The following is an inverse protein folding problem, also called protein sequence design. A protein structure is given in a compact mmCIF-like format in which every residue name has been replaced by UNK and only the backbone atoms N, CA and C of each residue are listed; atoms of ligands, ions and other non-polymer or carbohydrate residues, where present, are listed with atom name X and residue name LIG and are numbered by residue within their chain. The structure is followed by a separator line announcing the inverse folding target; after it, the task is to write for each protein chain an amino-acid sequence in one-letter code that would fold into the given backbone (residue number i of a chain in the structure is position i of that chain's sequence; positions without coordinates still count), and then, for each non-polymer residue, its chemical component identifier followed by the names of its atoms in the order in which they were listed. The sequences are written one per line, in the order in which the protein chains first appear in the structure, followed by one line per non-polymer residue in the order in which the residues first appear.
data_IF_323874219526
#
_entry.id   IF_323874219526
#
_cell.length_a   1.000
_cell.length_b   1.000
_cell.length_c   1.000
_cell.angle_alpha   90.00
_cell.angle_beta   90.00
_cell.angle_gamma   90.00
#
_symmetry.space_group_name_H-M   'P 1'
#
loop_
_entity.id
_entity.type
_entity.pdbx_description
1 polymer ?
#
# COMPACT_ATOMS: atom_id res chain seq x y z
N UNK A 1 -0.04 -28.88 -82.53
CA UNK A 1 1.03 -28.28 -82.11
C UNK A 1 -0.25 -27.36 -80.89
N UNK A 2 -0.12 -27.69 -79.63
CA UNK A 2 -0.65 -27.48 -78.14
C UNK A 2 0.37 -26.74 -77.52
N UNK A 3 0.24 -25.32 -77.69
CA UNK A 3 0.98 -24.42 -76.55
C UNK A 3 0.34 -24.54 -75.17
N UNK A 4 1.14 -24.55 -74.21
CA UNK A 4 0.39 -24.77 -72.99
C UNK A 4 0.78 -23.59 -72.12
N UNK A 5 0.06 -22.98 -71.63
CA UNK A 5 0.45 -21.36 -70.80
C UNK A 5 0.36 -21.89 -69.34
N UNK A 6 1.68 -21.76 -69.11
CA UNK A 6 1.93 -22.12 -67.50
C UNK A 6 1.84 -20.32 -66.62
N UNK A 7 0.43 -20.21 -66.05
CA UNK A 7 0.25 -18.87 -64.65
C UNK A 7 1.10 -19.50 -64.10
N UNK A 8 2.04 -18.52 -63.39
CA UNK A 8 2.91 -18.43 -62.18
C UNK A 8 1.82 -17.58 -61.22
N UNK A 9 1.22 -18.10 -60.25
CA UNK A 9 0.58 -17.28 -59.18
C UNK A 9 1.39 -17.35 -57.85
N UNK A 10 1.83 -16.19 -57.94
CA UNK A 10 2.76 -15.42 -57.10
C UNK A 10 1.84 -15.51 -55.59
N UNK A 11 1.85 -16.62 -54.52
CA UNK A 11 1.54 -16.33 -53.42
C UNK A 11 2.40 -15.07 -52.61
N UNK A 12 2.06 -14.35 -52.24
CA UNK A 12 2.51 -12.58 -51.10
C UNK A 12 2.20 -13.22 -49.99
N UNK A 13 2.93 -13.77 -49.17
CA UNK A 13 3.33 -13.91 -48.09
C UNK A 13 3.15 -12.40 -46.99
N UNK A 14 1.80 -11.99 -46.79
CA UNK A 14 1.94 -10.64 -45.41
C UNK A 14 2.26 -11.69 -44.60
N UNK A 15 3.60 -11.49 -44.04
CA UNK A 15 4.17 -11.41 -42.79
C UNK A 15 3.43 -10.28 -41.71
N UNK A 16 2.43 -10.50 -41.21
CA UNK A 16 1.52 -9.20 -39.90
C UNK A 16 2.44 -8.86 -39.06
N UNK A 17 3.66 -8.16 -38.91
CA UNK A 17 4.30 -7.50 -37.59
C UNK A 17 3.12 -7.50 -36.34
N UNK A 18 2.91 -8.54 -35.73
CA UNK A 18 2.19 -8.30 -34.74
C UNK A 18 2.77 -7.36 -33.63
N UNK A 19 2.56 -6.10 -33.32
CA UNK A 19 3.15 -5.18 -32.74
C UNK A 19 2.67 -5.82 -31.23
N UNK A 20 3.20 -6.43 -30.53
CA UNK A 20 2.65 -7.05 -29.08
C UNK A 20 2.87 -5.44 -28.14
N UNK A 21 1.56 -4.83 -27.69
CA UNK A 21 1.88 -3.44 -27.29
C UNK A 21 1.74 -3.90 -25.42
N UNK A 22 2.89 -3.44 -25.35
CA UNK A 22 3.51 -3.75 -23.98
C UNK A 22 1.89 -3.22 -23.12
N UNK A 23 1.59 -3.62 -22.03
CA UNK A 23 0.53 -3.13 -21.30
C UNK A 23 1.08 -1.58 -21.08
N UNK A 24 0.56 -0.50 -21.71
CA UNK A 24 0.74 0.90 -20.93
C UNK A 24 0.01 1.16 -19.90
N UNK A 25 0.70 1.49 -18.87
CA UNK A 25 0.29 1.87 -17.39
C UNK A 25 -0.24 2.84 -17.68
N UNK A 26 -1.18 2.58 -16.24
CA UNK A 26 -2.23 4.21 -16.24
C UNK A 26 -1.78 5.40 -15.93
N UNK A 27 -1.48 6.46 -16.52
CA UNK A 27 -1.22 7.59 -16.19
C UNK A 27 -1.68 7.87 -14.67
N UNK A 28 -2.30 7.81 -13.85
CA UNK A 28 -2.60 7.79 -12.93
C UNK A 28 -1.48 6.33 -11.84
N UNK A 29 -1.15 5.61 -12.31
CA UNK A 29 -0.49 4.85 -11.86
C UNK A 29 1.18 4.96 -11.68
N UNK A 30 1.47 5.90 -12.79
CA UNK A 30 2.81 6.48 -13.07
C UNK A 30 3.05 7.68 -11.74
N UNK A 31 1.99 8.46 -11.75
CA UNK A 31 2.20 9.55 -10.57
C UNK A 31 2.00 9.27 -9.39
N UNK A 32 1.27 8.18 -8.83
CA UNK A 32 1.44 7.66 -7.84
C UNK A 32 2.64 7.02 -7.58
N UNK A 33 2.97 6.10 -8.36
CA UNK A 33 4.43 5.86 -8.32
C UNK A 33 5.71 6.34 -8.01
N UNK A 34 5.92 7.95 -8.61
CA UNK A 34 6.18 8.91 -8.56
C UNK A 34 6.30 9.31 -7.49
N UNK A 35 5.38 9.50 -6.81
CA UNK A 35 5.22 10.03 -5.50
C UNK A 35 5.69 8.92 -4.31
N UNK A 36 5.61 7.74 -4.51
CA UNK A 36 5.57 6.98 -3.65
C UNK A 36 6.97 6.41 -3.48
N UNK A 37 7.41 6.68 -4.88
CA UNK A 37 9.08 5.95 -4.95
C UNK A 37 9.39 6.89 -4.59
N UNK A 38 9.74 8.23 -4.61
CA UNK A 38 10.46 9.44 -3.98
C UNK A 38 10.35 9.39 -2.42
N UNK A 39 9.80 8.46 -1.81
CA UNK A 39 9.84 8.00 0.04
C UNK A 39 10.49 6.85 -0.05
N UNK A 40 11.70 7.40 0.71
CA UNK A 40 12.71 6.23 1.35
C UNK A 40 12.87 5.75 2.47
N UNK A 41 12.93 6.85 3.43
CA UNK A 41 12.10 7.09 4.92
C UNK A 41 10.44 8.16 5.01
N UNK A 42 10.17 7.71 5.79
CA UNK A 42 9.09 8.51 6.23
C UNK A 42 8.72 8.51 7.87
N UNK A 43 8.73 9.75 8.48
CA UNK A 43 8.39 9.83 10.28
C UNK A 43 7.18 10.49 9.77
N UNK A 44 6.16 10.68 10.41
CA UNK A 44 4.77 11.43 10.94
C UNK A 44 4.29 11.15 12.20
N UNK A 45 3.40 11.69 12.39
CA UNK A 45 2.17 11.66 13.29
C UNK A 45 0.84 10.93 12.78
N UNK A 46 -0.07 9.90 13.42
CA UNK A 46 -1.02 9.25 12.40
C UNK A 46 -2.59 10.07 13.35
N UNK A 47 -2.85 10.86 13.12
CA UNK A 47 -4.32 10.69 13.52
C UNK A 47 -5.57 10.10 12.72
N UNK A 48 -5.76 8.71 13.24
CA UNK A 48 -6.78 7.40 12.74
C UNK A 48 -8.37 8.06 13.53
N UNK A 49 -9.07 8.25 12.64
CA UNK A 49 -10.26 8.46 13.02
C UNK A 49 -11.36 7.03 12.28
N UNK A 50 -12.28 6.68 12.99
CA UNK A 50 -13.21 5.47 12.65
C UNK A 50 -14.22 5.73 12.70
N UNK A 51 -15.15 6.08 11.48
CA UNK A 51 -16.16 6.92 11.52
C UNK A 51 -17.31 5.22 11.01
N UNK A 52 -18.30 5.46 11.49
CA UNK A 52 -20.06 4.70 11.16
C UNK A 52 -20.30 5.57 9.68
N UNK A 53 -21.30 3.99 9.04
CA UNK A 53 -22.11 4.89 8.08
C UNK A 53 -23.04 6.19 8.35
N UNK A 54 -23.19 6.07 9.31
CA UNK A 54 -24.21 7.87 9.99
C UNK A 54 -23.52 8.96 10.10
N UNK A 55 -22.32 8.69 10.40
CA UNK A 55 -21.38 9.47 10.65
C UNK A 55 -20.82 10.08 11.49
N UNK A 56 -21.45 8.71 12.61
CA UNK A 56 -20.71 8.74 14.18
C UNK A 56 -19.33 8.21 13.76
N UNK A 57 -18.26 9.02 15.24
CA UNK A 57 -17.05 8.87 15.26
C UNK A 57 -17.45 7.79 16.02
N UNK A 58 -16.85 6.23 15.99
CA UNK A 58 -16.64 5.46 16.73
C UNK A 58 -15.51 5.63 17.52
N UNK A 59 -14.27 5.43 16.64
CA UNK A 59 -12.91 5.91 17.73
C UNK A 59 -11.97 6.55 17.20
N UNK A 60 -11.18 7.39 18.08
CA UNK A 60 -10.29 8.15 17.52
C UNK A 60 -8.86 7.67 17.88
N UNK A 61 -7.67 7.87 17.40
CA UNK A 61 -6.31 7.08 17.96
C UNK A 61 -5.31 8.20 17.60
N UNK A 62 -4.45 8.09 17.97
CA UNK A 62 -3.44 8.77 18.12
C UNK A 62 -1.89 7.87 18.06
N UNK A 63 -1.07 8.13 16.47
CA UNK A 63 -0.40 7.24 16.41
C UNK A 63 1.24 7.82 15.72
N UNK A 64 2.22 7.23 16.49
CA UNK A 64 3.45 7.07 15.50
C UNK A 64 3.94 6.42 14.63
N UNK A 65 4.21 6.73 13.27
CA UNK A 65 4.60 5.85 11.77
C UNK A 65 6.03 6.40 11.54
N UNK A 66 7.19 5.75 11.42
CA UNK A 66 8.37 5.17 10.92
C UNK A 66 8.08 4.06 10.03
N UNK A 67 8.53 4.66 8.33
CA UNK A 67 8.64 3.52 7.57
C UNK A 67 10.52 4.05 7.01
N UNK A 68 10.68 2.83 6.69
CA UNK A 68 12.14 2.97 5.42
C UNK A 68 12.09 1.75 4.97
N UNK A 69 12.42 2.11 3.85
CA UNK A 69 12.51 0.96 2.73
C UNK A 69 13.91 0.10 2.87
N UNK A 70 13.51 -1.15 2.23
CA UNK A 70 12.80 -1.98 1.28
C UNK A 70 11.31 -2.13 2.52
N UNK A 71 11.64 -2.59 3.61
CA UNK A 71 10.30 -3.31 4.37
C UNK A 71 10.56 -2.98 5.78
N UNK A 72 11.28 -1.87 6.45
CA UNK A 72 11.28 -1.47 7.62
C UNK A 72 9.77 -0.51 7.92
N UNK A 73 8.98 -0.75 8.69
CA UNK A 73 7.74 -0.49 9.25
C UNK A 73 7.45 -0.29 10.97
N UNK A 74 6.97 0.56 11.20
CA UNK A 74 6.93 0.89 12.69
C UNK A 74 5.37 1.84 12.25
N UNK A 75 4.58 1.71 13.70
CA UNK A 75 3.28 1.54 13.98
C UNK A 75 2.58 1.56 15.28
N UNK A 76 3.26 2.84 16.12
CA UNK A 76 3.07 2.26 17.41
C UNK A 76 1.45 3.40 17.84
N UNK A 77 0.49 2.48 18.07
CA UNK A 77 -0.80 3.31 18.58
C UNK A 77 -0.50 3.92 20.25
N UNK A 78 -0.56 5.19 20.14
CA UNK A 78 -0.16 5.96 21.82
C UNK A 78 -1.58 5.88 22.64
N UNK A 79 -2.70 6.43 21.75
CA UNK A 79 -4.40 6.73 22.51
C UNK A 79 -5.36 5.88 21.66
N UNK A 80 -6.68 5.44 22.05
CA UNK A 80 -6.35 4.77 22.81
C UNK A 80 -6.33 3.48 23.78
N UNK A 81 -6.33 2.81 23.01
CA UNK A 81 -5.24 1.42 23.38
C UNK A 81 -3.88 1.46 22.79
N UNK A 82 -2.84 1.29 23.48
CA UNK A 82 -1.75 1.24 22.87
C UNK A 82 -1.42 -0.13 22.30
N UNK A 83 -0.74 -0.51 21.47
CA UNK A 83 -0.51 -1.62 20.16
C UNK A 83 0.64 -0.70 19.85
N UNK A 84 2.03 -1.75 19.76
CA UNK A 84 3.05 -1.39 18.66
C UNK A 84 3.21 -2.35 17.70
N UNK A 85 2.90 -2.40 15.85
CA UNK A 85 3.54 -3.22 15.14
C UNK A 85 4.68 -2.67 14.64
N UNK A 86 5.51 -3.60 14.69
CA UNK A 86 6.59 -3.67 13.79
C UNK A 86 7.10 -4.68 12.81
N UNK A 87 7.90 -4.00 12.10
CA UNK A 87 8.98 -5.17 11.36
C UNK A 87 9.85 -4.77 10.78
N UNK A 88 11.09 -5.47 10.28
CA UNK A 88 12.26 -5.40 9.98
C UNK A 88 12.59 -5.68 8.67
N UNK A 89 11.33 -6.33 8.00
CA UNK A 89 11.64 -7.38 6.93
C UNK A 89 11.32 -8.92 7.17
N UNK A 90 11.86 -9.08 7.95
CA UNK A 90 12.15 -10.65 8.43
C UNK A 90 10.63 -11.50 9.56
N UNK A 91 11.01 -9.87 10.48
CA UNK A 91 9.96 -10.44 11.34
C UNK A 91 8.76 -9.35 11.75
N UNK A 92 7.61 -9.61 11.83
CA UNK A 92 7.00 -8.70 12.38
C UNK A 92 6.89 -9.03 13.93
N UNK A 93 6.49 -8.25 14.90
CA UNK A 93 6.12 -8.36 16.06
C UNK A 93 5.05 -7.60 16.11
N UNK A 94 3.39 -7.52 16.89
CA UNK A 94 2.61 -7.18 17.09
C UNK A 94 2.41 -7.04 18.54
N UNK A 95 2.64 -5.76 18.96
CA UNK A 95 2.52 -6.02 20.87
C UNK A 95 1.68 -5.46 21.33
N UNK A 96 1.05 -5.73 22.33
CA UNK A 96 -0.25 -5.38 23.28
C UNK A 96 -0.13 -5.18 24.16
N UNK A 97 0.33 -4.13 25.29
CA UNK A 97 0.71 -4.24 26.97
C UNK A 97 -0.29 -4.61 27.35
N UNK A 98 -1.55 -3.74 27.09
CA UNK A 98 -2.86 -4.19 27.68
C UNK A 98 -3.37 -5.47 27.73
N UNK A 99 -3.22 -6.31 26.78
CA UNK A 99 -3.31 -7.73 27.14
C UNK A 99 -1.99 -8.48 27.74
N UNK A 100 -0.72 -7.86 27.75
CA UNK A 100 0.55 -8.57 28.21
C UNK A 100 0.78 -9.60 27.26
N UNK A 101 0.79 -9.60 25.72
CA UNK A 101 1.28 -10.12 25.00
C UNK A 101 1.72 -9.75 23.61
N UNK A 102 2.92 -10.63 23.01
CA UNK A 102 3.29 -10.34 21.33
C UNK A 102 3.39 -11.57 20.61
N UNK A 103 2.44 -10.86 19.64
CA UNK A 103 2.57 -12.00 18.00
C UNK A 103 3.90 -11.82 18.04
N UNK A 104 4.68 -13.02 17.15
CA UNK A 104 5.69 -12.81 16.31
C UNK A 104 5.73 -13.80 15.22
N UNK A 105 5.69 -13.40 13.99
CA UNK A 105 5.29 -13.94 12.73
C UNK A 105 6.31 -13.62 11.47
N UNK A 106 6.55 -14.52 11.13
CA UNK A 106 7.27 -14.53 9.91
C UNK A 106 7.05 -13.01 8.87
N UNK A 107 7.59 -12.23 8.32
CA UNK A 107 6.83 -10.81 7.79
C UNK A 107 6.70 -11.70 6.14
N UNK A 108 5.84 -11.20 5.65
CA UNK A 108 4.84 -11.59 4.37
C UNK A 108 5.00 -9.98 3.86
N UNK A 109 5.27 -9.91 3.02
CA UNK A 109 4.84 -8.30 2.29
C UNK A 109 3.41 -8.59 1.46
N UNK A 110 3.22 -9.60 1.45
CA UNK A 110 1.91 -9.96 0.84
C UNK A 110 0.63 -9.68 1.44
N UNK A 111 0.92 -10.16 2.84
CA UNK A 111 -0.26 -10.43 3.98
C UNK A 111 0.29 -9.14 4.90
N UNK A 112 1.00 -8.11 4.60
CA UNK A 112 1.45 -6.90 5.16
C UNK A 112 0.53 -6.10 6.11
N UNK A 113 0.52 -5.69 6.80
CA UNK A 113 -0.52 -4.59 7.20
C UNK A 113 -0.82 -3.83 6.33
N UNK A 114 -1.43 -2.96 6.07
CA UNK A 114 -2.81 -2.61 4.70
C UNK A 114 -1.75 -0.79 4.64
N UNK A 115 -1.66 -0.15 5.49
CA UNK A 115 -0.85 1.35 5.82
C UNK A 115 0.99 0.48 5.26
N UNK A 116 1.48 -0.21 5.82
CA UNK A 116 3.07 -1.06 5.27
C UNK A 116 2.48 -1.26 3.56
N UNK A 117 1.76 -1.74 3.32
CA UNK A 117 1.49 -2.05 1.58
C UNK A 117 1.35 -0.77 1.14
N UNK A 118 0.38 0.38 1.02
CA UNK A 118 0.08 1.55 0.51
C UNK A 118 1.34 1.93 0.40
N UNK A 119 1.84 2.06 1.73
CA UNK A 119 3.10 3.15 1.51
C UNK A 119 4.63 2.41 1.36
N UNK A 120 5.01 1.09 0.56
CA UNK A 120 5.95 1.00 0.44
C UNK A 120 6.40 0.86 -0.72
N UNK A 121 5.85 1.34 -1.59
CA UNK A 121 5.71 2.20 -2.93
C UNK A 121 6.39 0.52 -3.86
N UNK A 122 5.89 -0.48 -3.48
CA UNK A 122 5.57 -1.55 -4.49
C UNK A 122 4.04 -1.48 -5.44
N UNK A 123 4.54 -0.82 -6.44
CA UNK A 123 3.45 0.12 -7.38
C UNK A 123 3.01 -1.15 -8.13
N UNK A 124 4.15 -2.02 -8.50
CA UNK A 124 3.99 -3.64 -9.57
C UNK A 124 2.48 -4.39 -8.47
N UNK A 125 2.63 -4.24 -6.96
CA UNK A 125 1.64 -5.25 -5.46
C UNK A 125 0.03 -4.22 -6.04
N UNK A 126 0.83 -2.87 -6.23
CA UNK A 126 -0.60 -2.29 -5.85
C UNK A 126 -1.57 -1.87 -6.87
N UNK A 127 -1.05 -2.13 -8.17
CA UNK A 127 -1.58 -2.30 -9.64
C UNK A 127 -2.13 -3.77 -9.89
N UNK A 128 -1.67 -4.71 -9.31
CA UNK A 128 -2.03 -5.98 -9.06
C UNK A 128 -3.05 -6.34 -8.37
N UNK A 129 -3.57 -5.86 -7.25
CA UNK A 129 -4.56 -5.70 -6.08
C UNK A 129 -5.85 -4.49 -6.28
N UNK A 130 -5.94 -3.50 -7.25
CA UNK A 130 -6.02 -2.58 -7.33
C UNK A 130 -6.21 -1.85 -8.61
N UNK A 131 -7.38 -1.26 -9.35
CA UNK A 131 -8.05 -0.49 -10.31
C UNK A 131 -6.71 1.46 -9.61
N UNK A 132 -6.21 1.68 -10.39
CA UNK A 132 -5.56 2.94 -9.94
C UNK A 132 -5.85 4.44 -10.73
N UNK A 133 -7.11 4.86 -10.34
CA UNK A 133 -7.42 6.55 -11.22
C UNK A 133 -7.17 7.95 -10.44
N UNK A 134 -6.88 8.74 -11.34
CA UNK A 134 -6.49 9.60 -10.88
C UNK A 134 -7.69 10.81 -10.20
N UNK A 135 -8.08 11.49 -9.40
CA UNK A 135 -9.44 12.34 -9.55
C UNK A 135 -9.50 13.97 -10.07
N UNK A 136 -7.97 14.52 -9.18
CA UNK A 136 -7.31 15.18 -9.54
C UNK A 136 -6.52 15.88 -11.18
N UNK A 137 -6.46 17.38 -11.47
CA UNK A 137 -5.60 17.37 -12.47
C UNK A 137 -4.11 16.98 -12.39
N UNK A 138 -3.04 17.39 -13.22
CA UNK A 138 -1.88 16.65 -13.08
C UNK A 138 -1.09 17.98 -12.49
N UNK A 139 -2.03 18.95 -12.93
CA UNK A 139 -1.37 20.54 -12.20
C UNK A 139 -1.71 21.01 -10.91
N UNK A 140 -2.44 19.93 -10.30
CA UNK A 140 -3.23 20.63 -9.21
C UNK A 140 -2.24 20.12 -7.82
N UNK A 141 -1.83 21.14 -6.98
CA UNK A 141 -1.19 21.09 -5.89
C UNK A 141 -1.73 19.99 -4.80
N UNK A 142 -3.37 19.82 -5.10
CA UNK A 142 -3.87 18.70 -4.18
C UNK A 142 -4.13 17.44 -5.46
N UNK A 143 -3.43 16.43 -5.14
CA UNK A 143 -3.42 14.94 -5.89
C UNK A 143 -4.21 13.87 -5.21
N UNK A 144 -5.05 13.77 -5.73
CA UNK A 144 -6.34 12.40 -5.24
C UNK A 144 -5.80 10.91 -6.24
N UNK A 145 -6.16 10.52 -5.38
CA UNK A 145 -5.85 8.86 -6.16
C UNK A 145 -6.78 7.51 -5.56
N UNK A 146 -7.73 7.30 -6.30
CA UNK A 146 -8.64 5.95 -5.99
C UNK A 146 -8.31 4.88 -6.35
N UNK A 147 -8.31 3.42 -5.35
CA UNK A 147 -7.86 2.76 -5.75
C UNK A 147 -9.15 1.35 -5.34
N UNK A 148 -9.78 1.19 -6.10
CA UNK A 148 -10.43 0.21 -6.38
C UNK A 148 -10.15 -1.62 -6.16
N UNK A 149 -10.65 -2.19 -5.66
CA UNK A 149 -9.87 -3.33 -5.01
C UNK A 149 -10.52 -4.16 -6.21
N UNK A 150 -9.56 -5.21 -7.08
CA UNK A 150 -9.45 -6.04 -8.13
C UNK A 150 -10.62 -7.18 -7.84
N UNK A 151 -10.19 -7.97 -6.36
CA UNK A 151 -10.72 -8.73 -5.66
C UNK A 151 -11.89 -8.72 -4.93
N UNK A 152 -13.12 -9.17 -5.43
CA UNK A 152 -14.43 -8.86 -4.75
C UNK A 152 -14.45 -9.45 -3.47
N UNK A 153 -13.79 -10.04 -2.67
CA UNK A 153 -13.79 -10.61 -1.35
C UNK A 153 -12.64 -9.62 -0.29
N UNK A 154 -12.32 -8.30 -0.91
CA UNK A 154 -12.31 -6.96 -0.18
C UNK A 154 -12.95 -6.80 0.70
N UNK A 155 -12.69 -6.32 1.84
CA UNK A 155 -13.37 -5.79 2.50
C UNK A 155 -13.60 -4.16 2.21
N UNK A 156 -13.25 -3.68 1.61
CA UNK A 156 -13.02 -2.16 0.90
C UNK A 156 -13.56 -2.21 0.11
N UNK A 157 -14.31 -1.28 -0.26
CA UNK A 157 -14.63 -0.50 -1.59
C UNK A 157 -13.93 0.13 -2.29
N UNK A 158 -13.56 1.10 -1.80
CA UNK A 158 -12.67 2.33 -2.17
C UNK A 158 -11.36 2.40 -1.27
N UNK A 159 -10.57 2.70 -1.51
CA UNK A 159 -9.54 3.39 -1.07
C UNK A 159 -9.11 5.01 -1.66
N UNK A 160 -8.78 5.82 -1.20
CA UNK A 160 -8.13 7.00 -1.38
C UNK A 160 -7.02 7.70 -0.66
N UNK A 161 -5.95 7.91 -1.60
CA UNK A 161 -4.49 8.09 -1.41
C UNK A 161 -4.88 9.80 -1.58
N UNK A 162 -4.59 10.84 -0.63
CA UNK A 162 -4.25 12.56 -0.87
C UNK A 162 -2.88 12.86 -0.70
N UNK A 163 -2.51 13.27 -1.45
CA UNK A 163 -0.95 14.48 -1.49
C UNK A 163 -1.33 15.70 -1.64
N UNK A 164 -1.10 16.53 -0.78
CA UNK A 164 -1.19 18.41 -0.85
C UNK A 164 0.46 18.27 -1.04
N UNK A 165 1.27 19.56 -2.02
CA UNK A 165 2.23 19.66 -2.66
C UNK A 165 3.24 18.59 -2.66
N UNK A 166 2.85 17.49 -3.24
CA UNK A 166 3.90 15.92 -3.23
C UNK A 166 3.71 15.59 -1.68
N UNK A 167 3.35 15.61 -0.49
CA UNK A 167 3.47 15.51 0.74
C UNK A 167 2.33 14.56 0.65
N UNK A 168 2.18 13.37 1.62
CA UNK A 168 0.99 12.64 1.98
C UNK A 168 0.29 13.59 3.02
N UNK A 169 -0.87 13.55 2.41
CA UNK A 169 -1.58 14.17 3.42
C UNK A 169 -3.13 13.11 4.41
N UNK A 170 -3.33 12.21 3.81
CA UNK A 170 -4.19 11.75 4.28
C UNK A 170 -4.57 10.02 3.73
N UNK A 171 -5.18 9.38 4.01
CA UNK A 171 -5.96 8.11 3.37
C UNK A 171 -6.85 7.94 3.62
N UNK A 172 -8.01 7.63 2.97
CA UNK A 172 -9.49 7.24 3.15
C UNK A 172 -9.78 5.75 3.00
N UNK A 173 -9.87 4.88 4.04
CA UNK A 173 -10.67 3.39 3.31
C UNK A 173 -11.81 3.12 3.60
N UNK A 174 -12.76 3.30 2.64
CA UNK A 174 -14.28 3.08 3.01
C UNK A 174 -14.86 1.60 2.66
N UNK A 175 -14.67 0.71 3.60
CA UNK A 175 -15.71 -0.17 3.62
C UNK A 175 -16.36 -0.52 3.22
N UNK A 176 -17.19 -1.65 2.53
CA UNK A 176 -18.38 -2.25 1.98
C UNK A 176 -19.18 -2.32 2.90
N UNK A 177 -19.24 -2.12 4.41
CA UNK A 177 -19.86 -2.27 5.47
C UNK A 177 -20.46 -0.84 5.62
N UNK A 178 -20.12 0.21 5.04
CA UNK A 178 -20.09 1.73 4.94
C UNK A 178 -19.13 2.46 5.70
N UNK A 179 -18.95 1.70 6.84
CA UNK A 179 -17.52 2.35 7.61
C UNK A 179 -16.39 2.80 6.98
N UNK A 180 -15.78 4.28 7.59
CA UNK A 180 -14.77 4.44 6.88
C UNK A 180 -13.73 4.53 7.79
N UNK A 181 -11.85 4.45 7.78
CA UNK A 181 -11.47 4.62 8.51
C UNK A 181 -10.27 5.56 7.78
N UNK A 182 -9.87 6.81 8.65
CA UNK A 182 -8.94 7.82 7.97
C UNK A 182 -8.13 8.22 8.09
N UNK A 183 -6.86 7.83 7.97
CA UNK A 183 -5.94 8.07 8.87
C UNK A 183 -4.99 9.69 7.64
N UNK A 184 -4.72 10.97 8.75
CA UNK A 184 -4.50 12.40 8.41
C UNK A 184 -2.98 11.66 9.05
N UNK A 185 -1.96 12.59 8.31
CA UNK A 185 -0.44 12.25 8.37
C UNK A 185 -0.30 13.60 8.81
N UNK A 186 0.08 14.26 9.78
CA UNK A 186 0.53 15.06 10.42
C UNK A 186 2.29 15.35 11.08
N UNK A 187 3.30 16.60 11.05
CA UNK A 187 4.42 16.57 11.37
C UNK A 187 5.46 15.59 10.38
N UNK A 188 4.94 15.14 8.76
CA UNK A 188 5.31 14.51 8.08
C UNK A 188 6.97 14.63 7.87
N UNK A 189 7.87 14.23 7.69
CA UNK A 189 9.22 14.00 7.72
C UNK A 189 9.72 13.18 6.65
N UNK A 190 10.24 13.63 5.43
CA UNK A 190 11.03 12.70 4.31
C UNK A 190 11.96 12.32 4.51
N UNK A 191 12.62 11.29 3.77
CA UNK A 191 14.17 10.81 3.88
C UNK A 191 15.29 11.14 4.47
N UNK A 192 14.88 10.99 5.77
CA UNK A 192 15.82 11.87 6.82
C UNK A 192 16.18 10.31 7.30
N UNK A 193 17.49 10.01 7.87
CA UNK A 193 18.02 8.79 8.54
C UNK A 193 17.66 8.57 9.36
N UNK A 194 16.68 7.56 9.35
CA UNK A 194 16.30 6.51 10.50
C UNK A 194 17.11 5.76 11.25
N UNK A 195 17.02 5.52 12.54
CA UNK A 195 18.01 4.16 13.24
C UNK A 195 17.65 2.74 12.75
N UNK A 196 18.10 1.88 12.45
CA UNK A 196 17.84 0.46 12.04
C UNK A 196 17.33 -0.06 13.54
N UNK A 197 17.57 0.12 14.75
CA UNK A 197 17.32 0.04 16.14
C UNK A 197 15.56 0.15 15.85
N UNK A 198 14.94 1.43 15.88
CA UNK A 198 13.91 1.39 15.38
C UNK A 198 12.86 0.21 14.80
N UNK A 199 13.22 -0.47 13.96
CA UNK A 199 12.86 -1.85 13.23
C UNK A 199 12.76 -3.17 14.22
N UNK A 200 13.37 -2.97 15.13
CA UNK A 200 13.65 -4.19 16.00
C UNK A 200 12.60 -4.30 17.59
N UNK A 201 12.36 -5.16 17.83
CA UNK A 201 11.45 -5.02 18.96
C UNK A 201 12.31 -6.19 19.74
N UNK A 202 12.28 -6.25 21.02
CA UNK A 202 12.65 -7.20 22.27
C UNK A 202 11.60 -6.47 23.33
N UNK A 203 11.11 -8.26 23.04
CA UNK A 203 9.35 -8.91 24.23
C UNK A 203 9.95 -7.97 25.55
N UNK A 204 9.41 -7.47 26.54
CA UNK A 204 9.20 -7.15 27.91
C UNK A 204 9.25 -8.61 28.56
N UNK A 205 9.90 -8.49 29.78
CA UNK A 205 9.95 -9.84 30.95
C UNK A 205 8.60 -10.05 31.27
N UNK A 206 8.11 -11.52 31.32
CA UNK A 206 7.40 -11.57 31.82
C UNK A 206 5.65 -11.40 30.83
N UNK A 207 5.91 -11.18 29.31
CA UNK A 207 4.63 -11.44 28.78
C UNK A 207 4.64 -12.67 28.27
N UNK A 208 3.32 -12.83 27.77
CA UNK A 208 2.61 -13.62 26.55
C UNK A 208 3.65 -13.99 25.19
N UNK A 209 4.42 -14.58 24.96
CA UNK A 209 4.64 -14.78 23.75
C UNK A 209 4.36 -15.57 22.26
N UNK A 210 3.36 -15.47 21.91
CA UNK A 210 2.71 -16.20 20.68
C UNK A 210 3.24 -16.39 19.71
N UNK A 211 4.17 -17.22 19.19
CA UNK A 211 4.32 -17.06 17.93
C UNK A 211 3.63 -18.18 16.67
N UNK A 212 2.72 -17.37 15.53
CA UNK A 212 2.64 -17.86 14.39
C UNK A 212 3.28 -18.36 13.46
N UNK A 213 4.00 -19.42 13.82
CA UNK A 213 4.99 -20.14 12.87
C UNK A 213 3.80 -20.50 11.78
N UNK A 214 3.97 -20.43 10.51
CA UNK A 214 3.21 -21.20 9.54
C UNK A 214 3.93 -22.50 9.92
N UNK A 215 2.85 -23.29 9.79
CA UNK A 215 3.50 -24.64 9.59
C UNK A 215 3.46 -24.87 7.79
N UNK A 216 4.91 -25.36 7.85
CA UNK A 216 5.42 -25.89 6.25
C UNK A 216 4.23 -27.24 5.72
#
# INVERSE_FOLDING_TARGET
MKQILFVFMLLGLCAGNAFAQSPTSSPALDRLDTLLRNIETLAADVVQLIVESDGGVLEQSEIQMLLKKPDGFYWETLTPFPELVVTNGSTLWNYQPDLEQVVIEAWDSTRSELAAKLLSGNIESLDGDYMIDSVTSVKSEHQEFELTPRSADSIYQLISINFMHNELESIYLNSKNGQQTVWRFENVIRNTAIDDAKFQFVPPENIEIIENGYAQ
#
